data_IF_258942007055
#
_entry.id   IF_258942007055
#
_cell.length_a   1.000
_cell.length_b   1.000
_cell.length_c   1.000
_cell.angle_alpha   90.00
_cell.angle_beta   90.00
_cell.angle_gamma   90.00
#
_symmetry.space_group_name_H-M   'P 1'
#
loop_
_entity.id
_entity.type
_entity.pdbx_description
1 polymer ?
#
# COMPACT_ATOMS: atom_id res chain seq x y z
N UNK A 1 62.45 -5.53 7.30
CA UNK A 1 60.77 -5.27 6.50
C UNK A 1 60.19 -6.67 7.19
N UNK A 2 60.65 -7.85 7.18
CA UNK A 2 60.02 -9.08 7.92
C UNK A 2 59.43 -8.62 9.20
N UNK A 3 59.67 -8.30 10.01
CA UNK A 3 59.01 -7.78 11.15
C UNK A 3 57.84 -6.92 11.11
N UNK A 4 57.85 -5.56 10.36
CA UNK A 4 56.87 -4.56 10.26
C UNK A 4 55.84 -5.57 9.23
N UNK A 5 56.38 -6.09 8.54
CA UNK A 5 54.87 -6.85 7.81
C UNK A 5 54.21 -7.92 8.72
N UNK A 6 55.20 -8.52 9.70
CA UNK A 6 54.27 -9.24 10.80
C UNK A 6 53.14 -8.76 11.86
N UNK A 7 53.83 -7.10 12.08
CA UNK A 7 53.03 -6.91 12.65
C UNK A 7 51.45 -6.21 12.21
N UNK A 8 52.14 -5.83 10.95
CA UNK A 8 50.81 -4.94 10.25
C UNK A 8 49.70 -5.94 10.16
N UNK A 9 50.04 -7.66 9.77
CA UNK A 9 49.29 -8.77 9.38
C UNK A 9 48.53 -8.91 10.64
N UNK A 10 49.63 -8.67 12.02
CA UNK A 10 49.14 -8.73 13.30
C UNK A 10 47.88 -8.03 13.80
N UNK A 11 48.04 -6.89 13.53
CA UNK A 11 47.31 -5.23 13.62
C UNK A 11 45.56 -5.44 12.93
N UNK A 12 45.79 -6.20 11.45
CA UNK A 12 44.90 -6.51 10.72
C UNK A 12 44.13 -7.84 11.25
N UNK A 13 44.63 -8.56 11.28
CA UNK A 13 44.33 -10.07 12.23
C UNK A 13 42.88 -9.64 13.62
N UNK A 14 43.38 -8.37 14.30
CA UNK A 14 43.36 -7.97 15.47
C UNK A 14 41.77 -7.00 15.30
N UNK A 15 42.00 -6.19 14.42
CA UNK A 15 41.03 -5.15 14.37
C UNK A 15 39.80 -5.47 13.37
N UNK A 16 40.29 -6.21 12.58
CA UNK A 16 39.57 -6.69 11.40
C UNK A 16 38.14 -7.14 11.49
N UNK A 17 37.84 -8.21 12.72
CA UNK A 17 36.26 -8.38 13.17
C UNK A 17 35.62 -7.36 13.93
N UNK A 18 36.37 -6.55 14.72
CA UNK A 18 35.98 -5.85 15.27
C UNK A 18 35.23 -4.51 14.10
N UNK A 19 35.63 -4.02 13.47
CA UNK A 19 35.37 -3.51 12.09
C UNK A 19 34.11 -4.01 11.42
N UNK A 20 34.22 -5.46 11.20
CA UNK A 20 32.97 -6.44 10.96
C UNK A 20 31.63 -6.09 11.44
N UNK A 21 32.57 -6.69 12.62
CA UNK A 21 31.03 -6.33 13.06
C UNK A 21 30.18 -5.34 13.49
N UNK A 22 30.87 -4.15 13.76
CA UNK A 22 30.39 -2.71 13.43
C UNK A 22 29.71 -2.50 12.30
N UNK A 23 30.66 -2.92 10.97
CA UNK A 23 29.87 -2.50 9.84
C UNK A 23 28.72 -3.19 9.71
N UNK A 24 28.36 -4.52 9.93
CA UNK A 24 27.05 -5.58 9.95
C UNK A 24 26.61 -5.15 11.45
N UNK A 25 26.67 -4.58 12.29
CA UNK A 25 25.44 -3.96 12.97
C UNK A 25 24.93 -2.79 12.77
N UNK A 26 25.39 -1.73 12.08
CA UNK A 26 24.93 -1.11 11.51
C UNK A 26 24.12 -1.24 10.32
N UNK A 27 24.55 -2.29 9.41
CA UNK A 27 23.57 -2.78 8.13
C UNK A 27 22.53 -3.31 8.45
N UNK A 28 22.40 -4.35 9.85
CA UNK A 28 21.38 -4.74 10.35
C UNK A 28 20.47 -3.63 10.98
N UNK A 29 20.86 -2.73 11.75
CA UNK A 29 19.98 -1.30 12.07
C UNK A 29 18.88 -1.06 11.15
N UNK A 30 19.54 -0.92 9.64
CA UNK A 30 19.30 -0.43 8.70
C UNK A 30 17.87 -0.90 8.13
N UNK A 31 18.26 -2.45 8.28
CA UNK A 31 17.08 -3.56 7.30
C UNK A 31 15.82 -3.59 8.72
N UNK A 32 16.26 -3.65 10.20
CA UNK A 32 15.53 -3.39 11.05
C UNK A 32 13.92 -2.62 11.14
N UNK A 33 15.20 -1.15 10.97
CA UNK A 33 14.18 -0.23 10.98
C UNK A 33 13.33 -0.17 10.24
N UNK A 34 13.50 -0.90 8.53
CA UNK A 34 12.87 -0.88 7.55
C UNK A 34 11.68 -2.17 7.18
N UNK A 35 11.48 -2.82 8.55
CA UNK A 35 10.99 -4.09 8.45
C UNK A 35 11.26 -4.87 7.68
N UNK A 36 12.51 -4.91 7.17
CA UNK A 36 12.72 -6.35 5.84
C UNK A 36 14.05 -6.79 6.48
N UNK A 37 14.60 -6.92 7.41
CA UNK A 37 15.26 -7.95 8.01
C UNK A 37 14.57 -9.60 8.77
N UNK A 38 13.52 -9.16 9.42
CA UNK A 38 12.62 -9.74 10.43
C UNK A 38 11.77 -10.95 9.78
N UNK A 39 11.67 -10.96 8.53
CA UNK A 39 10.87 -11.71 7.39
C UNK A 39 9.53 -11.54 8.10
N UNK A 40 8.83 -10.82 9.01
CA UNK A 40 7.74 -10.80 9.49
C UNK A 40 7.32 -9.86 8.54
N UNK A 41 6.18 -10.18 7.81
CA UNK A 41 5.54 -8.57 6.98
C UNK A 41 4.88 -8.07 8.23
N UNK A 42 5.60 -6.67 7.78
CA UNK A 42 4.98 -5.37 9.13
C UNK A 42 3.32 -5.84 8.73
N UNK A 43 2.73 -6.20 10.11
CA UNK A 43 1.06 -6.38 9.97
C UNK A 43 0.84 -5.04 9.66
N UNK A 44 0.32 -5.12 8.60
CA UNK A 44 -0.24 -4.32 8.04
C UNK A 44 -1.80 -4.30 8.16
N UNK A 45 -1.85 -3.30 9.45
CA UNK A 45 -3.17 -2.87 9.96
C UNK A 45 -4.08 -1.90 8.82
N UNK A 46 -5.29 -2.78 8.16
CA UNK A 46 -6.01 -1.82 7.58
C UNK A 46 -7.19 -1.32 8.68
N UNK A 47 -7.89 -0.50 7.87
CA UNK A 47 -9.11 0.01 9.02
C UNK A 47 -10.10 -0.90 8.37
N UNK A 48 -10.78 -1.33 9.92
CA UNK A 48 -11.76 -2.25 10.24
C UNK A 48 -12.99 -1.32 11.02
N UNK A 49 -12.97 -0.17 10.43
CA UNK A 49 -14.12 0.76 10.83
C UNK A 49 -15.08 0.61 9.73
N UNK A 50 -16.61 0.75 9.39
CA UNK A 50 -17.55 0.87 8.98
C UNK A 50 -17.44 1.66 7.78
N UNK A 51 -18.18 1.84 6.69
CA UNK A 51 -17.97 2.60 5.37
C UNK A 51 -18.44 4.26 6.03
N UNK A 52 -17.42 5.39 6.14
CA UNK A 52 -17.46 7.11 6.40
C UNK A 52 -17.36 7.49 7.53
N UNK A 53 -16.27 6.20 8.55
CA UNK A 53 -15.65 6.67 9.70
C UNK A 53 -14.69 6.68 9.87
N UNK A 54 -13.61 6.43 8.44
CA UNK A 54 -12.46 6.68 8.64
C UNK A 54 -11.95 7.70 7.65
N UNK A 55 -11.29 8.62 7.99
CA UNK A 55 -10.49 9.65 7.11
C UNK A 55 -9.75 9.16 5.59
N UNK A 56 -10.81 9.75 4.89
CA UNK A 56 -9.86 9.10 3.58
C UNK A 56 -8.55 10.00 2.84
N UNK A 57 -7.58 9.13 2.98
CA UNK A 57 -6.36 9.59 2.66
C UNK A 57 -5.99 9.73 1.68
N UNK A 58 -5.34 11.36 0.91
CA UNK A 58 -4.84 12.07 -0.57
C UNK A 58 -4.37 10.98 -1.30
N UNK A 59 -4.84 11.01 -2.48
CA UNK A 59 -4.26 10.42 -3.44
C UNK A 59 -2.56 10.47 -3.78
N UNK A 60 -1.89 9.73 -4.06
CA UNK A 60 -0.33 9.34 -3.94
C UNK A 60 -0.15 10.69 -4.71
N UNK A 61 -0.87 10.15 -6.09
CA UNK A 61 -0.49 11.55 -7.00
C UNK A 61 -1.48 11.47 -7.81
N UNK A 62 -1.61 12.62 -9.15
CA UNK A 62 -2.95 12.56 -9.94
C UNK A 62 -2.93 11.46 -10.51
N UNK A 63 -5.03 10.93 -10.35
CA UNK A 63 -5.35 10.05 -10.94
C UNK A 63 -4.88 8.80 -10.45
N UNK A 64 -4.11 8.64 -9.24
CA UNK A 64 -4.00 7.89 -8.35
C UNK A 64 -5.72 7.04 -8.05
N UNK A 65 -5.55 6.04 -8.27
CA UNK A 65 -6.75 5.00 -8.00
C UNK A 65 -6.88 5.48 -6.13
N UNK A 66 -8.66 6.04 -5.51
CA UNK A 66 -8.32 6.29 -4.13
C UNK A 66 -8.15 4.92 -3.48
N UNK A 67 -7.44 4.76 -1.87
CA UNK A 67 -7.68 3.83 -1.28
C UNK A 67 -8.87 3.05 -0.56
N UNK A 68 -9.28 2.24 -0.28
CA UNK A 68 -10.71 1.92 0.18
C UNK A 68 -10.76 2.12 1.65
N UNK A 69 -10.94 3.39 2.42
CA UNK A 69 -11.12 4.11 3.73
C UNK A 69 -11.46 3.33 4.67
N UNK A 70 -12.40 2.18 4.35
CA UNK A 70 -13.45 0.87 5.18
C UNK A 70 -13.07 -0.47 5.11
N UNK A 71 -13.91 -1.47 6.22
CA UNK A 71 -13.52 -2.71 6.06
C UNK A 71 -13.88 -3.29 4.89
N UNK A 72 -13.50 -4.22 4.24
CA UNK A 72 -14.06 -4.93 3.47
C UNK A 72 -13.60 -6.43 3.67
N UNK A 73 -13.05 -7.40 4.95
CA UNK A 73 -12.73 -8.41 4.96
C UNK A 73 -14.18 -9.29 4.91
N UNK A 74 -13.89 -10.28 4.24
CA UNK A 74 -14.96 -11.08 3.90
C UNK A 74 -16.08 -10.63 2.82
N UNK A 75 -15.91 -9.79 2.39
CA UNK A 75 -16.79 -9.27 1.16
C UNK A 75 -16.76 -9.93 -0.14
N UNK A 76 -17.31 -10.12 -1.04
CA UNK A 76 -17.79 -10.97 -1.96
C UNK A 76 -17.52 -10.17 -3.11
N UNK A 77 -15.89 -10.71 -4.00
CA UNK A 77 -15.91 -9.98 -5.33
C UNK A 77 -15.41 -11.13 -6.02
N UNK A 78 -16.33 -11.39 -6.26
CA UNK A 78 -16.54 -12.74 -8.04
C UNK A 78 -17.18 -11.95 -9.24
N UNK A 79 -16.78 -13.99 -10.10
CA UNK A 79 -17.56 -13.20 -11.21
C UNK A 79 -19.29 -12.70 -11.54
N UNK A 80 -20.41 -13.35 -9.98
CA UNK A 80 -21.24 -13.43 -9.93
C UNK A 80 -21.63 -12.38 -9.30
N UNK A 81 -21.07 -11.86 -8.50
CA UNK A 81 -21.32 -10.87 -7.08
C UNK A 81 -20.17 -10.18 -6.75
N UNK A 82 -20.33 -8.51 -6.39
CA UNK A 82 -19.74 -7.27 -6.60
C UNK A 82 -20.06 -6.44 -5.38
N UNK A 83 -20.28 -6.92 -4.24
CA UNK A 83 -20.63 -6.01 -2.84
C UNK A 83 -20.39 -4.30 -2.78
N UNK A 84 -18.98 -4.22 -3.54
CA UNK A 84 -18.60 -3.18 -3.36
C UNK A 84 -19.83 -1.80 -4.78
N UNK A 85 -20.53 -2.43 -5.72
CA UNK A 85 -21.40 -2.48 -6.55
C UNK A 85 -22.53 -1.72 -5.90
N UNK A 86 -23.09 -2.56 -4.90
CA UNK A 86 -24.41 -1.95 -3.70
C UNK A 86 -24.84 -1.00 -3.25
N UNK A 87 -23.21 -0.16 -2.87
CA UNK A 87 -23.28 1.16 -2.11
C UNK A 87 -22.78 2.25 -3.56
N UNK A 88 -21.40 1.36 -4.21
CA UNK A 88 -20.88 2.81 -5.14
C UNK A 88 -21.14 2.82 -6.05
N UNK A 89 -22.35 1.87 -6.86
CA UNK A 89 -23.10 2.07 -8.15
C UNK A 89 -24.03 3.64 -8.25
N UNK A 90 -24.80 3.74 -7.21
CA UNK A 90 -25.38 4.99 -7.17
C UNK A 90 -24.94 5.80 -6.26
N UNK A 91 -24.20 5.68 -5.53
CA UNK A 91 -23.43 6.49 -4.62
C UNK A 91 -24.52 6.64 -3.65
N UNK A 92 -24.96 5.42 -2.68
CA UNK A 92 -26.24 5.35 -1.52
C UNK A 92 -25.35 6.18 -0.07
N UNK A 93 -26.67 6.49 0.12
CA UNK A 93 -26.65 7.47 1.67
C UNK A 93 -26.29 6.35 2.36
N UNK A 94 -24.86 6.39 3.13
CA UNK A 94 -25.08 5.57 4.80
C UNK A 94 -25.50 6.22 6.01
N UNK A 95 -25.35 7.05 6.00
CA UNK A 95 -25.99 8.07 7.53
C UNK A 95 -25.94 9.38 7.20
N UNK A 96 -26.31 10.12 8.31
CA UNK A 96 -26.28 11.68 8.37
C UNK A 96 -25.41 12.04 7.81
N UNK A 97 -24.93 12.13 6.28
CA UNK A 97 -23.71 13.15 5.73
C UNK A 97 -22.87 12.43 5.41
N UNK A 98 -23.07 11.13 5.20
CA UNK A 98 -21.99 10.15 4.91
C UNK A 98 -22.53 9.73 3.59
N UNK A 99 -22.04 9.59 2.26
CA UNK A 99 -22.28 9.36 0.80
C UNK A 99 -21.50 8.51 0.28
N UNK A 100 -22.34 7.49 -0.06
CA UNK A 100 -20.80 6.58 -0.65
C UNK A 100 -20.43 7.22 -2.24
N UNK A 101 -19.26 7.12 -2.43
CA UNK A 101 -18.34 7.88 -3.91
C UNK A 101 -19.17 6.82 -4.81
N UNK A 102 -19.86 7.65 -5.55
CA UNK A 102 -20.19 7.37 -6.87
C UNK A 102 -18.93 6.74 -7.64
N UNK A 103 -19.26 5.36 -8.67
CA UNK A 103 -18.35 5.04 -9.56
C UNK A 103 -18.18 5.98 -10.46
N UNK A 104 -16.70 7.08 -10.99
CA UNK A 104 -17.00 7.96 -11.76
C UNK A 104 -17.38 7.55 -13.42
N UNK A 105 -17.42 7.86 -14.44
CA UNK A 105 -17.23 7.59 -15.68
C UNK A 105 -16.37 7.05 -16.38
N UNK A 106 -15.37 7.26 -15.97
CA UNK A 106 -14.15 6.66 -16.44
C UNK A 106 -13.78 5.00 -16.32
N UNK A 107 -15.06 4.74 -15.54
CA UNK A 107 -15.01 3.21 -15.23
C UNK A 107 -16.09 2.44 -16.65
N UNK A 108 -16.78 3.31 -16.98
CA UNK A 108 -17.88 2.76 -17.91
C UNK A 108 -17.05 3.28 -19.20
N UNK A 109 -16.11 3.75 -19.42
CA UNK A 109 -15.76 3.82 -21.05
C UNK A 109 -14.25 3.15 -21.56
N UNK A 110 -14.17 3.27 -22.54
CA UNK A 110 -13.24 2.00 -22.88
C UNK A 110 -12.16 2.94 -23.33
N UNK A 111 -10.61 3.28 -23.10
CA UNK A 111 -10.24 4.09 -23.47
C UNK A 111 -9.40 3.76 -25.02
N UNK A 112 -9.52 2.54 -24.71
CA UNK A 112 -8.78 2.38 -26.17
C UNK A 112 -10.14 2.38 -27.82
N UNK A 113 -11.81 2.37 -27.58
CA UNK A 113 -12.53 2.81 -29.00
C UNK A 113 -13.24 3.62 -28.10
N UNK A 114 -13.28 4.66 -27.19
CA UNK A 114 -13.78 5.50 -26.12
C UNK A 114 -15.72 5.27 -26.72
N UNK A 115 -15.54 3.89 -26.31
CA UNK A 115 -16.88 3.41 -26.65
C UNK A 115 -17.22 3.40 -24.76
N UNK A 116 -18.67 4.12 -24.67
CA UNK A 116 -19.12 4.08 -23.38
C UNK A 116 -20.07 2.87 -23.36
N UNK A 117 -19.98 1.78 -22.43
CA UNK A 117 -20.84 1.14 -21.37
C UNK A 117 -21.98 2.29 -20.74
N UNK A 118 -23.63 2.00 -20.86
CA UNK A 118 -24.32 3.37 -20.00
C UNK A 118 -24.64 2.15 -19.01
N UNK A 119 -24.85 0.79 -18.66
CA UNK A 119 -25.24 0.32 -17.37
C UNK A 119 -24.77 -0.63 -16.40
N UNK A 120 -23.29 -0.59 -17.02
CA UNK A 120 -22.23 -1.47 -16.36
C UNK A 120 -21.09 -0.87 -16.44
N UNK A 121 -20.13 -1.59 -15.56
CA UNK A 121 -18.70 -1.29 -15.46
C UNK A 121 -18.11 -2.02 -16.28
N UNK A 122 -16.81 -1.72 -16.90
CA UNK A 122 -16.06 -2.15 -18.10
C UNK A 122 -15.51 -3.56 -17.33
N UNK A 123 -15.64 -4.98 -17.94
CA UNK A 123 -15.30 -6.25 -17.17
C UNK A 123 -13.65 -5.93 -16.88
N UNK A 124 -12.77 -4.97 -17.58
CA UNK A 124 -11.61 -4.74 -17.02
C UNK A 124 -11.90 -4.11 -15.85
N UNK A 125 -12.40 -3.06 -14.96
CA UNK A 125 -12.53 -2.36 -13.77
C UNK A 125 -13.41 -3.01 -13.18
N UNK A 126 -13.88 -4.51 -13.18
CA UNK A 126 -14.61 -5.18 -12.47
C UNK A 126 -14.46 -5.79 -10.90
N UNK A 127 -13.37 -6.04 -11.02
CA UNK A 127 -12.88 -5.83 -9.98
C UNK A 127 -11.85 -4.84 -9.53
N UNK A 128 -12.42 -4.34 -8.48
CA UNK A 128 -12.31 -3.16 -8.04
C UNK A 128 -10.62 -3.81 -7.08
N UNK A 129 -10.60 -4.42 -6.24
CA UNK A 129 -9.14 -4.62 -5.65
C UNK A 129 -8.48 -5.00 -6.81
N UNK A 130 -8.13 -5.17 -7.80
CA UNK A 130 -6.67 -4.82 -8.70
C UNK A 130 -5.96 -3.23 -8.86
N UNK A 131 -6.80 -2.30 -8.37
CA UNK A 131 -6.43 -0.50 -8.44
C UNK A 131 -6.70 -0.14 -6.83
N UNK A 132 -7.87 -0.66 -6.26
CA UNK A 132 -8.21 -0.07 -4.96
C UNK A 132 -8.13 -1.03 -4.11
N UNK A 133 -6.80 -0.36 -2.94
CA UNK A 133 -6.47 -1.25 -2.22
C UNK A 133 -7.29 -0.84 -0.94
N UNK A 134 -7.03 -1.73 0.17
CA UNK A 134 -7.01 -0.97 1.57
C UNK A 134 -6.47 -0.05 2.32
N UNK A 135 -6.97 1.07 2.71
CA UNK A 135 -5.75 2.16 3.93
C UNK A 135 -5.36 1.65 4.46
N UNK A 136 -3.94 1.90 4.44
CA UNK A 136 -3.32 1.34 5.92
C UNK A 136 -3.80 2.23 7.06
N UNK A 137 -3.32 2.08 8.03
CA UNK A 137 -3.45 2.66 9.42
C UNK A 137 -1.97 3.38 9.84
N UNK A 138 -0.96 2.64 9.16
CA UNK A 138 0.62 2.90 9.22
C UNK A 138 0.85 4.00 8.76
N UNK A 139 1.90 4.79 9.03
CA UNK A 139 2.26 6.31 8.72
C UNK A 139 3.13 5.68 7.46
N UNK A 140 2.53 6.80 6.18
CA UNK A 140 3.83 6.13 5.03
C UNK A 140 5.02 6.82 4.99
N UNK A 141 6.00 6.08 4.27
CA UNK A 141 7.38 6.25 4.88
C UNK A 141 7.96 7.53 3.86
N UNK A 142 6.57 7.88 3.52
CA UNK A 142 7.00 9.33 2.46
C UNK A 142 5.85 10.57 2.44
N UNK A 143 6.21 11.34 2.58
CA UNK A 143 4.85 12.63 2.71
C UNK A 143 4.18 12.47 1.17
N UNK A 144 2.79 12.25 1.42
CA UNK A 144 1.72 12.53 0.41
C UNK A 144 2.11 13.83 -0.17
N UNK A 145 1.66 13.70 -1.91
CA UNK A 145 1.62 15.34 -2.52
C UNK A 145 -0.07 15.61 -2.04
N UNK A 146 0.09 16.66 -1.93
CA UNK A 146 -1.11 17.52 -1.57
C UNK A 146 -1.82 18.21 -2.54
N UNK A 147 -2.51 17.68 -3.55
CA UNK A 147 -2.73 18.14 -4.81
C UNK A 147 -4.25 18.88 -4.49
#
# INVERSE_FOLDING_TARGET
>A
MRFLEKLITALLLLFFPIILDAFLHEHSKVYQERGLATGQPGINRFSENPPGETKVLNRLYDGAPPMIPHDIDGWAINRSENECFDCHMEGLELDEGHKATKIPASHYINEYTKEQEKDQVLGIRYNCLQCHVPQSEEEPPYSRVNH
#
